data_IF_672421261971
#
_entry.id   IF_672421261971
#
_cell.length_a   1.000
_cell.length_b   1.000
_cell.length_c   1.000
_cell.angle_alpha   90.00
_cell.angle_beta   90.00
_cell.angle_gamma   90.00
#
_symmetry.space_group_name_H-M   'P 1'
#
loop_
_entity.id
_entity.type
_entity.pdbx_description
1 polymer ?
#
# COMPACT_ATOMS: atom_id res chain seq x y z
N UNK A 1 -11.44 -17.07 -13.19
CA UNK A 1 -10.33 -15.70 -12.71
C UNK A 1 -10.19 -15.27 -13.58
N UNK A 2 -9.02 -13.54 -13.55
CA UNK A 2 -8.36 -12.90 -14.49
C UNK A 2 -7.53 -14.29 -14.57
N UNK A 3 -7.32 -14.49 -15.82
CA UNK A 3 -6.50 -15.39 -16.13
C UNK A 3 -4.98 -15.28 -15.72
N UNK A 4 -4.40 -16.16 -15.08
CA UNK A 4 -3.07 -15.35 -14.44
C UNK A 4 -2.70 -14.94 -12.92
N UNK A 5 -3.97 -14.32 -12.25
CA UNK A 5 -3.40 -14.04 -11.03
C UNK A 5 -4.21 -15.11 -9.65
N UNK A 6 -3.78 -15.74 -8.90
CA UNK A 6 -4.32 -16.89 -8.05
C UNK A 6 -3.87 -15.91 -6.93
N UNK A 7 -2.89 -14.91 -6.97
CA UNK A 7 -2.37 -14.67 -5.13
C UNK A 7 -3.27 -13.27 -5.19
N UNK A 8 -3.19 -13.05 -4.09
CA UNK A 8 -4.03 -11.63 -3.46
C UNK A 8 -2.96 -10.65 -3.55
N UNK A 9 -3.52 -8.99 -3.72
CA UNK A 9 -2.11 -8.19 -4.04
C UNK A 9 -2.55 -7.66 -2.86
N UNK A 10 -1.11 -7.12 -1.39
CA UNK A 10 -1.01 -6.58 -0.48
C UNK A 10 -1.24 -4.71 -0.74
N UNK A 11 -1.74 -4.50 0.86
CA UNK A 11 -1.70 -2.73 0.45
C UNK A 11 -1.73 -2.25 1.91
N UNK A 12 -0.78 -1.52 2.08
CA UNK A 12 -0.88 -0.31 3.15
C UNK A 12 -1.64 0.89 3.07
N UNK A 13 -2.83 0.24 3.39
CA UNK A 13 -4.51 1.26 3.32
C UNK A 13 -4.02 2.65 4.01
N UNK A 14 -3.84 2.78 5.25
CA UNK A 14 -3.57 4.02 6.45
C UNK A 14 -2.46 4.45 5.99
N UNK A 15 -1.31 4.22 5.69
CA UNK A 15 0.17 4.53 5.28
C UNK A 15 0.71 4.58 6.16
N UNK A 16 0.60 3.57 7.06
CA UNK A 16 1.45 3.41 8.90
C UNK A 16 2.58 2.43 8.26
N UNK A 17 3.20 2.01 7.22
CA UNK A 17 4.13 1.74 6.65
C UNK A 17 4.12 -0.35 6.98
N UNK A 18 2.85 -0.60 7.10
CA UNK A 18 2.22 -1.79 7.69
C UNK A 18 1.31 -2.27 6.37
N UNK A 19 1.36 -3.58 5.78
CA UNK A 19 0.36 -4.22 5.07
C UNK A 19 -0.97 -5.17 6.17
N UNK A 20 -2.23 -3.70 5.60
CA UNK A 20 -3.20 -3.55 6.54
C UNK A 20 -4.38 -4.55 5.68
N UNK A 21 -3.72 -4.92 4.69
CA UNK A 21 -5.22 -5.25 3.69
C UNK A 21 -4.32 -6.20 2.27
N UNK A 22 -5.56 -7.38 1.92
CA UNK A 22 -5.07 -8.04 1.28
C UNK A 22 -6.22 -8.32 0.07
N UNK A 23 -6.00 -7.56 -1.29
CA UNK A 23 -7.51 -8.18 -2.21
C UNK A 23 -7.07 -8.88 -3.02
N UNK A 24 -8.47 -10.12 -3.20
CA UNK A 24 -8.72 -10.94 -4.32
C UNK A 24 -9.37 -10.16 -5.08
N UNK A 25 -9.60 -10.72 -6.88
CA UNK A 25 -10.49 -10.37 -7.51
C UNK A 25 -10.86 -11.84 -8.30
N UNK A 26 -11.95 -11.93 -8.49
CA UNK A 26 -12.17 -13.35 -8.92
C UNK A 26 -13.07 -13.09 -10.26
N UNK A 27 -13.01 -14.27 -10.77
CA UNK A 27 -13.58 -13.86 -12.27
C UNK A 27 -15.13 -13.90 -12.11
N UNK A 28 -16.06 -13.93 -11.15
CA UNK A 28 -17.50 -13.86 -10.98
C UNK A 28 -17.78 -13.48 -9.72
N UNK A 29 -19.37 -13.47 -9.62
CA UNK A 29 -19.59 -12.78 -8.04
C UNK A 29 -19.82 -13.91 -7.28
N UNK A 30 -18.69 -13.55 -6.22
CA UNK A 30 -18.95 -13.94 -4.72
C UNK A 30 -20.30 -14.24 -4.16
N UNK A 31 -21.16 -14.83 -3.56
CA UNK A 31 -21.75 -14.58 -2.73
C UNK A 31 -21.52 -14.06 -1.27
N UNK A 32 -21.77 -12.68 -0.52
CA UNK A 32 -20.88 -12.17 0.21
C UNK A 32 -20.76 -12.92 1.65
N UNK A 33 -22.23 -13.52 2.13
CA UNK A 33 -22.30 -14.24 2.91
C UNK A 33 -21.70 -15.66 3.61
N UNK A 34 -20.12 -16.04 3.24
CA UNK A 34 -19.80 -17.29 3.31
C UNK A 34 -18.50 -17.61 3.63
N UNK A 35 -18.12 -16.71 4.71
CA UNK A 35 -16.39 -16.19 5.40
C UNK A 35 -16.73 -16.42 6.25
N UNK A 36 -16.10 -17.50 7.29
CA UNK A 36 -15.76 -17.42 9.16
C UNK A 36 -14.21 -17.06 9.17
N UNK A 37 -14.04 -16.78 10.44
CA UNK A 37 -12.35 -16.44 10.75
C UNK A 37 -11.48 -17.64 10.54
N UNK A 38 -12.15 -19.08 10.67
CA UNK A 38 -11.06 -19.96 10.30
C UNK A 38 -10.92 -19.81 8.55
N UNK A 39 -11.55 -19.46 7.51
CA UNK A 39 -11.46 -20.08 6.55
C UNK A 39 -10.01 -19.23 5.70
N UNK A 40 -9.75 -17.98 6.59
CA UNK A 40 -8.17 -17.64 5.61
C UNK A 40 -7.10 -17.19 6.70
N UNK A 41 -6.24 -18.08 6.23
CA UNK A 41 -5.18 -17.18 6.83
C UNK A 41 -3.77 -17.14 6.36
N UNK A 42 -3.41 -16.06 6.80
CA UNK A 42 -2.13 -15.55 5.85
C UNK A 42 -0.42 -15.59 7.20
N UNK A 43 0.23 -15.82 6.41
CA UNK A 43 1.38 -16.29 7.21
C UNK A 43 1.96 -14.96 7.43
N UNK A 44 1.85 -14.75 9.01
CA UNK A 44 2.87 -13.91 9.96
C UNK A 44 1.96 -12.37 9.90
N UNK A 45 0.51 -12.93 10.17
CA UNK A 45 -0.72 -11.58 10.37
C UNK A 45 -1.40 -12.49 10.82
N UNK A 46 -2.57 -11.74 11.77
CA UNK A 46 -3.66 -12.26 12.23
C UNK A 46 -4.42 -11.79 10.88
N UNK A 47 -5.67 -12.15 10.63
CA UNK A 47 -6.60 -12.05 9.70
C UNK A 47 -7.82 -11.53 10.85
N UNK A 48 -8.19 -10.12 10.61
CA UNK A 48 -8.99 -9.04 11.13
C UNK A 48 -10.50 -9.37 10.53
N UNK A 49 -10.60 -9.46 9.28
CA UNK A 49 -12.29 -9.52 8.74
C UNK A 49 -11.58 -9.79 7.39
N UNK A 50 -12.99 -9.97 6.93
CA UNK A 50 -12.75 -10.62 5.01
C UNK A 50 -14.28 -9.72 4.85
N UNK A 51 -14.42 -9.15 3.70
CA UNK A 51 -15.67 -9.29 3.22
C UNK A 51 -15.18 -9.15 1.34
N UNK A 52 -16.68 -8.93 0.78
CA UNK A 52 -16.41 -8.94 -0.48
C UNK A 52 -17.35 -8.17 -0.75
N UNK A 53 -17.52 -7.29 -2.34
CA UNK A 53 -17.55 -6.04 -2.71
C UNK A 53 -17.62 -5.84 -3.88
N UNK A 54 -18.76 -5.58 -4.47
CA UNK A 54 -18.75 -5.30 -5.87
C UNK A 54 -18.53 -4.54 -6.71
N UNK A 55 -17.98 -4.24 -8.15
CA UNK A 55 -17.42 -3.56 -8.85
C UNK A 55 -17.14 -1.93 -8.85
N UNK A 56 -18.55 -1.96 -8.58
CA UNK A 56 -19.09 -0.15 -8.47
C UNK A 56 -18.40 0.43 -6.90
N UNK A 57 -18.46 -0.41 -6.00
CA UNK A 57 -18.17 0.14 -5.08
C UNK A 57 -16.59 0.44 -4.56
N UNK A 58 -15.64 0.96 -5.38
CA UNK A 58 -14.31 1.44 -5.11
C UNK A 58 -14.25 1.52 -3.21
N UNK A 59 -13.32 0.98 -2.64
CA UNK A 59 -13.40 1.14 -1.24
C UNK A 59 -13.39 2.23 -0.71
N UNK A 60 -14.33 2.75 0.13
CA UNK A 60 -14.74 3.74 0.76
C UNK A 60 -13.73 3.34 2.31
N UNK A 61 -13.08 4.45 3.16
CA UNK A 61 -12.71 3.89 4.33
C UNK A 61 -13.61 3.37 5.26
N UNK A 62 -14.82 3.62 4.92
CA UNK A 62 -15.83 2.78 5.59
C UNK A 62 -16.24 1.86 5.44
N UNK A 63 -15.99 1.16 4.25
CA UNK A 63 -16.48 -0.30 3.61
C UNK A 63 -15.17 -1.26 4.13
N UNK A 64 -14.32 -1.09 4.29
CA UNK A 64 -12.74 -1.59 5.66
C UNK A 64 -13.22 -1.75 7.25
N UNK A 65 -14.43 -1.24 7.49
CA UNK A 65 -14.44 -1.62 8.56
C UNK A 65 -15.35 -2.80 9.16
N UNK A 66 -15.23 -3.54 8.07
CA UNK A 66 -16.02 -4.94 8.32
C UNK A 66 -15.57 -6.00 9.63
N UNK A 67 -16.61 -6.31 9.43
CA UNK A 67 -16.30 -7.66 10.86
C UNK A 67 -16.66 -8.73 10.05
N UNK A 68 -15.96 -10.41 10.53
CA UNK A 68 -16.29 -11.55 10.25
C UNK A 68 -17.96 -11.63 10.58
N UNK A 69 -18.90 -11.69 9.89
CA UNK A 69 -19.99 -12.41 9.67
C UNK A 69 -21.06 -11.80 8.70
N UNK A 70 -21.00 -12.52 7.58
CA UNK A 70 -22.28 -12.57 6.88
C UNK A 70 -22.83 -11.15 6.54
N UNK A 71 -22.39 -10.24 6.44
CA UNK A 71 -21.89 -8.49 5.93
C UNK A 71 -21.68 -8.33 4.72
N UNK A 72 -21.44 -9.02 4.16
CA UNK A 72 -20.60 -9.05 2.70
C UNK A 72 -21.83 -8.67 1.38
N UNK A 73 -21.57 -8.11 0.81
CA UNK A 73 -22.49 -7.61 -0.58
C UNK A 73 -21.86 -8.81 -1.38
N UNK A 74 -22.82 -9.15 -2.56
CA UNK A 74 -22.35 -10.16 -3.71
C UNK A 74 -21.43 -9.25 -4.17
N UNK A 75 -20.27 -9.70 -5.01
CA UNK A 75 -19.19 -9.19 -5.52
C UNK A 75 -18.15 -9.43 -5.79
N UNK A 76 -17.50 -9.08 -7.12
CA UNK A 76 -16.17 -9.54 -7.40
C UNK A 76 -14.51 -9.71 -6.78
N UNK A 77 -14.52 -8.51 -5.69
CA UNK A 77 -13.55 -8.45 -5.21
C UNK A 77 -13.77 -9.07 -3.77
N UNK A 78 -12.93 -9.91 -3.09
CA UNK A 78 -12.68 -10.23 -1.56
C UNK A 78 -11.68 -8.97 -0.99
N UNK A 79 -11.96 -8.29 0.14
CA UNK A 79 -11.32 -7.85 0.68
C UNK A 79 -10.65 -8.32 2.17
N UNK A 80 -9.77 -8.93 2.84
CA UNK A 80 -9.18 -9.16 3.95
C UNK A 80 -8.27 -8.08 4.75
N UNK A 81 -8.92 -7.84 5.79
CA UNK A 81 -8.20 -6.82 6.68
C UNK A 81 -7.54 -7.90 7.31
N UNK A 82 -5.93 -7.38 7.91
CA UNK A 82 -4.94 -7.64 8.39
C UNK A 82 -4.43 -6.71 9.74
N UNK A 83 -3.78 -7.47 10.21
CA UNK A 83 -2.80 -6.88 11.49
C UNK A 83 -1.71 -7.28 11.42
N UNK A 84 -0.55 -6.95 10.57
CA UNK A 84 0.74 -7.19 10.71
C UNK A 84 1.23 -7.38 12.38
N UNK A 85 2.57 -7.63 11.96
CA UNK A 85 3.45 -8.14 13.18
C UNK A 85 3.97 -6.92 14.13
N UNK A 86 5.21 -7.00 14.53
CA UNK A 86 6.00 -5.68 15.39
C UNK A 86 6.42 -5.30 14.00
N UNK A 87 7.07 -6.21 13.12
CA UNK A 87 8.22 -4.73 11.53
C UNK A 87 7.34 -4.49 10.63
N UNK A 88 7.26 -3.50 10.27
CA UNK A 88 7.12 -2.73 9.01
C UNK A 88 8.00 -3.38 7.58
N UNK A 89 7.03 -3.77 6.76
CA UNK A 89 7.34 -4.54 5.87
C UNK A 89 6.37 -4.25 5.00
N UNK A 90 6.35 -3.47 3.90
CA UNK A 90 5.41 -3.03 2.77
C UNK A 90 5.81 -3.96 1.78
N UNK A 91 6.63 -4.63 1.40
CA UNK A 91 7.58 -5.21 0.37
C UNK A 91 7.17 -7.04 0.74
N UNK A 92 6.30 -7.13 2.06
CA UNK A 92 6.39 -8.72 2.66
C UNK A 92 5.38 -9.04 1.35
N UNK A 93 5.50 -10.54 0.88
CA UNK A 93 4.70 -11.33 0.10
C UNK A 93 4.04 -12.59 1.03
N UNK A 94 3.44 -12.37 1.87
CA UNK A 94 3.04 -13.52 2.60
C UNK A 94 1.85 -14.70 1.70
N UNK A 95 1.91 -15.93 2.37
CA UNK A 95 1.57 -16.78 1.84
C UNK A 95 0.12 -16.95 2.92
N UNK A 96 -0.86 -16.81 1.38
CA UNK A 96 -2.14 -17.41 1.92
C UNK A 96 -2.27 -18.59 2.10
N UNK A 97 -3.75 -18.99 2.48
CA UNK A 97 -4.58 -19.77 2.10
C UNK A 97 -6.04 -19.59 2.41
N UNK A 98 -6.90 -19.80 1.41
CA UNK A 98 -8.25 -20.22 1.99
C UNK A 98 -8.87 -20.92 1.71
N UNK A 99 -9.79 -21.43 2.50
CA UNK A 99 -10.41 -23.02 2.57
C UNK A 99 -11.17 -23.36 1.62
N UNK A 100 -10.65 -24.72 1.32
CA UNK A 100 -11.89 -25.10 0.30
C UNK A 100 -13.50 -24.89 0.65
N UNK A 101 -14.42 -24.53 0.09
CA UNK A 101 -15.50 -24.22 0.17
C UNK A 101 -15.84 -23.05 1.14
N UNK A 102 -15.03 -22.34 1.71
CA UNK A 102 -15.15 -21.01 2.06
C UNK A 102 -16.37 -20.30 1.13
N UNK A 103 -15.21 -19.88 -0.01
CA UNK A 103 -16.60 -19.03 -1.02
C UNK A 103 -17.39 -19.92 -1.97
N UNK A 104 -18.56 -19.16 -2.51
CA UNK A 104 -19.46 -19.29 -3.40
C UNK A 104 -19.72 -18.96 -3.82
N UNK A 105 -20.08 -18.80 -5.56
CA UNK A 105 -20.53 -17.95 -6.35
C UNK A 105 -22.07 -17.72 -6.32
N UNK A 106 -23.18 -17.00 -7.23
CA UNK A 106 -24.38 -17.13 -6.99
C UNK A 106 -25.29 -18.38 -7.38
N UNK A 107 -24.52 -18.67 -8.16
CA UNK A 107 -24.96 -20.37 -8.57
C UNK A 107 -24.87 -21.23 -7.55
N UNK A 108 -24.01 -21.11 -6.31
CA UNK A 108 -23.78 -21.77 -5.38
C UNK A 108 -22.86 -23.05 -5.58
N UNK A 109 -21.66 -22.51 -6.72
CA UNK A 109 -20.78 -23.48 -6.60
C UNK A 109 -19.77 -22.91 -5.92
N UNK A 110 -19.00 -24.05 -4.91
CA UNK A 110 -18.05 -23.69 -4.10
C UNK A 110 -16.14 -23.51 -4.96
N UNK A 111 -16.09 -22.25 -4.18
CA UNK A 111 -14.31 -22.10 -4.75
C UNK A 111 -13.38 -23.38 -3.81
N UNK A 112 -12.44 -23.91 -4.94
CA UNK A 112 -12.08 -25.07 -4.18
C UNK A 112 -10.81 -24.58 -3.08
N UNK A 113 -10.41 -23.13 -3.01
CA UNK A 113 -9.54 -22.84 -2.12
C UNK A 113 -8.10 -22.61 -2.54
N UNK A 114 -7.53 -21.88 -1.64
CA UNK A 114 -5.96 -21.80 -2.15
C UNK A 114 -5.10 -22.30 -0.79
N UNK A 115 -3.90 -22.45 -1.19
CA UNK A 115 -3.12 -23.30 -0.34
C UNK A 115 -1.38 -22.78 -0.42
N UNK A 116 -1.25 -21.98 0.50
CA UNK A 116 0.34 -21.28 0.22
C UNK A 116 0.46 -20.49 -0.66
N UNK A 117 -0.36 -19.89 -0.86
CA UNK A 117 -0.06 -18.96 -2.20
C UNK A 117 0.47 -17.37 -2.03
N UNK A 118 1.43 -17.33 -2.51
CA UNK A 118 1.95 -15.63 -1.97
C UNK A 118 1.34 -14.66 -2.61
N UNK A 119 0.79 -14.01 -1.60
CA UNK A 119 0.81 -12.57 -2.27
C UNK A 119 1.42 -11.60 -3.07
N UNK A 120 1.13 -10.86 -4.49
CA UNK A 120 1.88 -9.89 -4.89
C UNK A 120 2.13 -9.19 -3.84
N UNK A 121 3.08 -8.40 -3.71
CA UNK A 121 3.56 -6.76 -3.33
C UNK A 121 3.01 -5.82 -4.34
N UNK A 122 2.06 -5.20 -3.49
CA UNK A 122 1.28 -4.16 -4.26
C UNK A 122 1.20 -2.87 -2.88
N UNK A 123 1.65 -3.10 -1.90
CA UNK A 123 1.71 -2.19 -0.81
C UNK A 123 3.18 -0.88 -1.22
N UNK A 124 2.47 0.37 -1.66
CA UNK A 124 3.36 1.40 -1.56
C UNK A 124 4.46 1.53 -0.77
N UNK A 125 5.56 1.72 -0.72
CA UNK A 125 6.94 2.49 -0.31
C UNK A 125 6.23 3.68 0.85
N UNK A 126 6.67 3.62 1.82
CA UNK A 126 6.42 4.49 3.05
C UNK A 126 8.02 5.20 3.56
N UNK A 127 7.77 6.65 3.22
CA UNK A 127 9.02 7.71 2.93
C UNK A 127 8.84 8.29 4.43
N UNK A 128 10.16 8.14 5.01
CA UNK A 128 9.80 8.90 6.86
C UNK A 128 11.29 9.78 6.51
N UNK A 129 10.80 10.60 7.52
CA UNK A 129 11.93 11.75 7.63
C UNK A 129 12.79 10.87 8.90
N UNK A 130 14.01 10.78 8.55
CA UNK A 130 15.12 10.49 9.91
C UNK A 130 15.36 11.94 10.58
N UNK A 131 15.68 11.75 11.32
CA UNK A 131 15.82 12.51 13.22
C UNK A 131 17.12 13.78 12.67
N UNK A 132 17.98 12.93 11.75
CA UNK A 132 19.32 13.44 11.09
C UNK A 132 18.90 15.05 10.12
N UNK A 133 17.58 15.09 9.82
CA UNK A 133 16.97 15.95 9.05
C UNK A 133 17.08 17.34 9.21
N UNK A 134 17.41 18.35 8.75
CA UNK A 134 17.57 19.74 8.74
C UNK A 134 17.10 20.47 7.79
N UNK A 135 17.11 21.59 7.73
CA UNK A 135 16.12 22.76 6.77
C UNK A 135 16.41 22.71 5.19
N UNK A 136 18.32 22.29 5.17
CA UNK A 136 18.46 22.30 3.96
C UNK A 136 19.02 21.01 3.35
N UNK A 137 19.10 19.98 4.44
CA UNK A 137 19.33 18.55 4.15
C UNK A 137 18.22 17.34 5.12
N UNK A 138 17.97 16.71 4.10
CA UNK A 138 16.58 16.09 4.39
C UNK A 138 17.15 14.85 3.89
N UNK A 139 17.01 14.27 5.13
CA UNK A 139 17.20 12.37 4.88
C UNK A 139 15.73 11.20 4.70
N UNK A 140 15.59 11.01 3.56
CA UNK A 140 14.24 10.17 3.50
C UNK A 140 14.52 9.15 3.40
N UNK A 141 14.05 7.82 4.53
CA UNK A 141 13.97 6.63 4.76
C UNK A 141 12.76 6.00 4.33
N UNK A 142 12.80 5.15 3.24
CA UNK A 142 11.73 4.41 3.17
C UNK A 142 11.36 3.18 3.19
N UNK A 143 10.67 2.39 3.38
CA UNK A 143 10.01 1.42 3.80
C UNK A 143 10.97 0.17 3.61
N UNK A 144 11.21 0.49 1.95
CA UNK A 144 11.32 -0.98 1.11
C UNK A 144 12.73 -0.67 0.16
N UNK A 145 12.60 -1.11 -0.60
CA UNK A 145 14.05 -0.76 -1.95
C UNK A 145 13.18 -0.17 -3.29
N UNK A 146 13.42 0.89 -3.47
CA UNK A 146 13.16 1.72 -4.19
C UNK A 146 13.39 1.82 -5.63
N UNK A 147 13.72 2.14 -6.92
CA UNK A 147 14.54 2.14 -8.20
C UNK A 147 14.71 3.39 -8.44
N UNK A 148 14.05 4.38 -8.14
CA UNK A 148 14.41 5.95 -8.45
C UNK A 148 13.55 6.61 -7.23
N UNK A 149 14.65 8.08 -7.41
CA UNK A 149 13.39 8.90 -6.76
C UNK A 149 13.88 10.42 -7.63
N UNK A 150 13.13 10.96 -8.25
CA UNK A 150 13.12 11.93 -9.12
C UNK A 150 12.89 13.38 -8.24
N UNK A 151 12.81 14.65 -9.06
CA UNK A 151 12.08 15.57 -8.63
C UNK A 151 10.87 16.21 -9.88
N UNK A 152 9.67 16.31 -9.13
CA UNK A 152 8.42 16.72 -9.86
C UNK A 152 8.53 18.42 -10.15
N UNK A 153 9.50 18.83 -11.01
CA UNK A 153 9.62 19.97 -11.36
C UNK A 153 8.26 20.92 -11.54
N UNK A 154 7.34 20.48 -11.72
CA UNK A 154 6.25 21.48 -12.64
C UNK A 154 4.94 21.46 -11.06
N UNK A 155 5.19 20.66 -10.07
CA UNK A 155 5.01 20.85 -8.72
C UNK A 155 5.42 21.19 -7.85
N UNK A 156 6.94 21.30 -7.72
CA UNK A 156 7.41 21.86 -6.65
C UNK A 156 7.56 23.50 -6.55
N UNK A 157 7.62 23.66 -5.34
CA UNK A 157 7.46 25.22 -5.18
C UNK A 157 8.39 26.36 -4.41
N UNK A 158 9.39 25.34 -3.86
CA UNK A 158 10.77 26.06 -3.10
C UNK A 158 11.41 27.14 -4.46
N UNK A 159 11.35 27.68 -4.42
CA UNK A 159 12.09 28.91 -5.53
C UNK A 159 14.19 28.50 -5.65
N UNK A 160 14.64 28.02 -4.68
CA UNK A 160 15.83 27.59 -4.69
C UNK A 160 16.03 26.92 -5.34
N UNK A 161 17.54 26.32 -5.71
CA UNK A 161 17.74 25.02 -6.10
C UNK A 161 17.13 23.52 -4.97
N UNK A 162 16.49 22.80 -6.09
CA UNK A 162 16.98 21.38 -4.94
C UNK A 162 17.78 19.89 -5.91
N UNK A 163 18.53 19.47 -5.15
CA UNK A 163 19.35 18.65 -5.40
C UNK A 163 18.65 17.27 -4.57
N UNK A 164 18.83 16.06 -5.37
CA UNK A 164 18.50 14.84 -4.99
C UNK A 164 19.56 14.16 -5.61
N UNK A 165 19.60 13.50 -4.17
CA UNK A 165 21.16 12.47 -4.16
C UNK A 165 20.54 10.69 -3.95
N UNK A 166 21.06 9.83 -5.03
CA UNK A 166 20.55 8.90 -4.34
C UNK A 166 20.64 7.77 -5.20
N UNK A 167 21.19 7.14 -4.29
CA UNK A 167 22.16 5.22 -4.44
C UNK A 167 21.16 4.22 -4.80
N UNK A 168 21.13 3.58 -5.73
CA UNK A 168 20.38 2.69 -5.93
C UNK A 168 20.70 1.38 -5.64
N UNK A 169 21.99 1.14 -5.14
CA UNK A 169 22.19 0.47 -4.24
C UNK A 169 22.66 0.14 -2.83
N UNK A 170 21.84 1.09 -2.31
CA UNK A 170 21.47 1.48 -0.91
C UNK A 170 20.07 1.75 -0.71
N UNK A 171 19.14 1.82 -1.69
CA UNK A 171 17.92 2.01 -2.31
C UNK A 171 16.87 2.49 -1.16
N UNK A 172 16.80 2.44 -0.29
CA UNK A 172 16.24 2.79 1.09
C UNK A 172 16.51 4.49 1.39
N UNK A 173 16.90 4.87 0.91
CA UNK A 173 17.74 6.65 1.45
C UNK A 173 17.55 7.72 0.16
N UNK A 174 17.18 8.31 0.19
CA UNK A 174 17.21 9.52 -0.47
C UNK A 174 17.62 10.89 0.49
N UNK A 175 18.45 11.57 -0.32
CA UNK A 175 19.48 12.54 0.69
C UNK A 175 18.86 13.94 -0.66
N UNK A 176 17.85 14.97 0.13
CA UNK A 176 17.77 16.32 -0.75
C UNK A 176 18.25 17.15 -0.03
N UNK A 177 19.02 17.90 -1.29
CA UNK A 177 19.51 19.29 -0.38
C UNK A 177 18.83 20.19 -1.34
N UNK A 178 18.38 21.11 -0.59
CA UNK A 178 17.50 22.62 -0.85
C UNK A 178 18.36 23.90 -0.61
N UNK A 179 18.30 24.78 -1.08
CA UNK A 179 18.70 26.10 -1.05
C UNK A 179 17.57 27.17 0.04
N UNK A 180 18.18 27.42 1.00
CA UNK A 180 17.13 28.09 2.00
C UNK A 180 16.47 29.83 1.74
N UNK A 181 17.58 30.19 0.82
CA UNK A 181 17.74 31.55 0.99
C UNK A 181 16.12 32.06 0.11
N UNK A 182 15.36 31.05 0.01
CA UNK A 182 13.85 31.70 -0.39
C UNK A 182 12.88 30.64 0.34
N UNK A 183 13.14 29.83 1.25
CA UNK A 183 11.80 29.08 1.57
C UNK A 183 11.01 30.12 2.67
N UNK A 184 9.87 29.62 2.19
CA UNK A 184 8.98 30.29 3.15
C UNK A 184 7.74 28.80 3.27
N UNK A 185 6.88 29.24 4.59
CA UNK A 185 6.50 28.26 5.43
C UNK A 185 5.21 28.20 4.21
N UNK A 186 4.44 26.72 4.16
CA UNK A 186 3.97 25.93 2.76
C UNK A 186 4.83 25.57 1.78
N UNK A 187 6.26 26.09 1.63
CA UNK A 187 6.77 25.39 0.13
C UNK A 187 6.35 24.23 0.51
N UNK A 188 6.88 23.11 -1.03
CA UNK A 188 6.51 22.35 -1.27
C UNK A 188 7.78 21.12 -2.00
N UNK A 189 8.14 20.43 -2.23
CA UNK A 189 9.17 20.04 -2.75
C UNK A 189 7.88 18.72 -3.04
N UNK A 190 8.39 17.64 -4.40
CA UNK A 190 7.01 16.82 -5.06
C UNK A 190 8.39 15.81 -5.63
N UNK A 191 8.36 14.97 -5.43
CA UNK A 191 9.21 13.70 -5.61
C UNK A 191 8.10 12.50 -6.06
N UNK A 192 8.65 12.02 -7.26
CA UNK A 192 8.33 10.75 -7.98
C UNK A 192 9.57 9.43 -7.44
N UNK A 193 8.28 8.71 -7.14
CA UNK A 193 9.04 7.51 -6.39
C UNK A 193 8.73 6.32 -7.43
N UNK A 194 9.80 5.79 -7.85
CA UNK A 194 9.42 4.49 -8.59
C UNK A 194 9.89 3.48 -7.77
N UNK A 195 9.00 2.39 -7.64
CA UNK A 195 9.82 0.95 -6.48
C UNK A 195 9.96 -0.36 -7.55
N UNK A 196 10.56 -0.95 -6.70
CA UNK A 196 10.76 -2.31 -7.52
C UNK A 196 9.82 -2.89 -7.47
N UNK A 197 8.32 -3.27 -7.36
CA UNK A 197 7.48 -3.88 -7.65
C UNK A 197 7.25 -4.35 -8.98
N UNK A 198 6.39 -5.34 -8.81
CA UNK A 198 5.52 -6.05 -10.36
C UNK A 198 4.95 -5.34 -10.58
N UNK A 199 4.22 -3.76 -10.34
CA UNK A 199 3.07 -3.08 -10.46
C UNK A 199 4.00 -1.47 -11.00
N UNK A 200 4.84 -1.31 -10.92
CA UNK A 200 6.03 -0.05 -11.43
C UNK A 200 5.15 0.90 -11.28
N UNK A 201 4.42 1.49 -9.49
CA UNK A 201 3.59 2.06 -9.41
C UNK A 201 4.47 3.43 -9.33
N UNK A 202 4.36 4.58 -10.08
CA UNK A 202 4.76 5.80 -9.54
C UNK A 202 3.91 6.70 -8.43
N UNK A 203 5.42 6.63 -7.42
CA UNK A 203 4.51 7.19 -6.52
C UNK A 203 4.53 8.48 -5.82
N UNK A 204 3.52 9.37 -5.76
CA UNK A 204 4.33 10.70 -5.19
C UNK A 204 4.52 11.35 -3.65
N UNK A 205 5.45 11.55 -3.57
CA UNK A 205 6.20 11.61 -1.98
C UNK A 205 6.52 13.35 -2.02
N UNK A 206 5.39 13.82 -0.94
CA UNK A 206 5.41 15.54 -0.94
C UNK A 206 5.63 15.65 0.27
N UNK A 207 7.25 17.08 0.31
CA UNK A 207 7.86 17.20 1.50
C UNK A 207 7.25 18.85 1.95
N UNK A 208 6.43 19.16 2.69
CA UNK A 208 6.07 20.90 3.09
C UNK A 208 6.89 20.85 4.22
N UNK A 209 7.05 22.39 3.79
CA UNK A 209 7.64 23.37 5.22
C UNK A 209 6.92 24.24 5.84
N UNK A 210 6.71 23.82 7.32
CA UNK A 210 5.92 24.37 8.24
C UNK A 210 6.31 25.50 8.75
N UNK A 211 7.90 26.36 8.44
CA UNK A 211 8.14 27.25 8.86
C UNK A 211 9.43 26.60 10.16
N UNK A 212 8.93 25.64 10.06
CA UNK A 212 10.01 25.17 11.33
C UNK A 212 10.61 23.81 11.11
N UNK A 213 10.34 22.93 10.29
CA UNK A 213 10.75 21.28 10.30
C UNK A 213 9.64 21.14 8.40
N UNK A 214 10.61 19.74 8.10
CA UNK A 214 9.72 19.37 6.83
C UNK A 214 8.50 18.53 7.71
N UNK A 215 7.87 18.32 7.13
CA UNK A 215 6.45 17.04 6.98
C UNK A 215 6.68 16.57 5.69
N UNK A 216 6.74 15.14 5.95
CA UNK A 216 6.37 14.11 4.47
C UNK A 216 5.16 13.70 4.47
N UNK A 217 4.74 12.90 3.41
CA UNK A 217 3.21 12.80 3.19
C UNK A 217 3.33 12.05 1.50
N UNK A 218 3.04 10.54 1.58
CA UNK A 218 2.86 10.03 0.64
C UNK A 218 1.62 9.87 -0.26
N UNK A 219 2.04 9.92 -1.63
CA UNK A 219 0.56 10.08 -2.43
C UNK A 219 -0.82 9.07 -2.10
N UNK A 220 -1.54 9.77 -2.76
CA UNK A 220 -2.93 9.14 -2.66
C UNK A 220 -2.50 7.28 -4.26
N UNK A 221 -3.28 6.61 -3.50
CA UNK A 221 -3.13 5.35 -4.23
C UNK A 221 -4.39 5.26 -4.78
N UNK A 222 -4.93 5.06 -6.02
CA UNK A 222 -6.44 4.80 -6.16
C UNK A 222 -6.05 2.67 -7.18
N UNK A 223 -7.01 2.12 -6.60
CA UNK A 223 -7.48 0.89 -6.86
C UNK A 223 -8.80 1.18 -7.74
#
# INVERSE_FOLDING_TARGET
MLDGWPGGMTADFDRDGKIDHIFFMFSEELKGASLSEDDITVEGYTVLSAKTIGDEQTGSLEDLGAEFEGTGDDGVVLIVKLKEGADEDTSATPAITIANNALFDLAGNAFAGLENVPAFDFAPPVATLETSSTKTNIHLQFSEEVSQVTLDTDDTTVSGAVKITFDPSTSTVAEIEVDDSGLNDGDVIKLEIEELSLAKIDIDCILTWDGTKWNVKMGDFYF
#
